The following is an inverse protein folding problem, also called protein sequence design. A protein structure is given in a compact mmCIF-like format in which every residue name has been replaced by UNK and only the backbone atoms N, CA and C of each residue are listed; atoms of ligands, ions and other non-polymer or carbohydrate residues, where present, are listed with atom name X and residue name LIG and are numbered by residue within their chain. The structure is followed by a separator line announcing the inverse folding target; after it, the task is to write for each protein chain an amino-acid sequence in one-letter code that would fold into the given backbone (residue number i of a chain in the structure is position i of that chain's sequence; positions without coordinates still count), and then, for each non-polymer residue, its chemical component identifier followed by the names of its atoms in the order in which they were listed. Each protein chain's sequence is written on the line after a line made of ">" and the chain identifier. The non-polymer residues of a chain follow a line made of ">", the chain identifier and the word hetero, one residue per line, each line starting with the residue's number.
data_IF_660873504027
#
_entry.id   IF_660873504027
#
_cell.length_a   1.000
_cell.length_b   1.000
_cell.length_c   1.000
_cell.angle_alpha   90.00
_cell.angle_beta   90.00
_cell.angle_gamma   90.00
#
_symmetry.space_group_name_H-M   'P 1'
#
loop_
_entity.id
_entity.type
_entity.pdbx_description
1 polymer ?
#
# COMPACT_ATOMS: atom_id res chain seq x y z
N UNK A 1 -17.64 14.55 -10.25
CA UNK A 1 -17.06 14.13 -9.26
C UNK A 1 -17.88 13.14 -8.03
N UNK A 2 -17.63 11.76 -8.01
CA UNK A 2 -18.56 11.50 -6.56
C UNK A 2 -17.72 11.21 -5.48
N UNK A 3 -18.39 11.24 -4.43
CA UNK A 3 -17.80 11.42 -3.13
C UNK A 3 -18.80 11.03 -1.93
N UNK A 4 -18.46 11.08 -0.91
CA UNK A 4 -18.71 10.62 0.04
C UNK A 4 -18.77 11.43 1.39
N UNK A 5 -19.71 12.31 1.28
CA UNK A 5 -20.05 13.18 2.56
C UNK A 5 -19.40 13.13 4.39
N UNK A 6 -19.34 12.06 4.15
CA UNK A 6 -19.21 11.16 5.78
C UNK A 6 -17.56 10.83 5.79
N UNK A 7 -16.72 10.74 4.75
CA UNK A 7 -15.93 10.88 4.88
C UNK A 7 -14.64 11.97 4.19
N UNK A 8 -13.80 11.99 4.68
CA UNK A 8 -12.83 13.09 4.43
C UNK A 8 -12.60 13.22 2.90
N UNK A 9 -12.46 14.20 2.51
CA UNK A 9 -11.88 14.40 0.48
C UNK A 9 -10.81 15.71 1.24
N UNK A 10 -9.79 15.15 0.28
CA UNK A 10 -8.84 16.36 0.55
C UNK A 10 -9.11 17.48 -0.18
N UNK A 11 -8.97 18.26 0.49
CA UNK A 11 -8.99 19.94 -0.34
C UNK A 11 -8.15 20.19 -1.89
N UNK A 12 -7.58 19.61 -2.16
CA UNK A 12 -6.84 19.28 -3.53
C UNK A 12 -8.10 18.92 -4.33
N UNK A 13 -8.52 17.72 -4.09
CA UNK A 13 -9.50 17.66 -4.74
C UNK A 13 -10.75 18.10 -4.83
N UNK A 14 -11.30 18.75 -3.98
CA UNK A 14 -12.57 20.36 -3.74
C UNK A 14 -11.96 21.54 -4.55
N UNK A 15 -10.39 21.60 -4.55
CA UNK A 15 -10.29 22.89 -5.21
C UNK A 15 -10.43 22.54 -6.87
N UNK A 16 -9.75 21.54 -7.05
CA UNK A 16 -9.49 20.81 -8.58
C UNK A 16 -10.94 20.86 -9.20
N UNK A 17 -11.90 20.52 -8.73
CA UNK A 17 -13.35 20.36 -9.04
C UNK A 17 -13.52 21.66 -9.19
N UNK A 18 -13.27 22.23 -8.29
CA UNK A 18 -14.34 24.18 -8.14
C UNK A 18 -13.30 24.63 -9.17
N UNK A 19 -12.15 24.39 -9.72
CA UNK A 19 -11.52 25.67 -10.35
C UNK A 19 -11.71 25.09 -11.73
N UNK A 20 -12.33 23.76 -11.90
CA UNK A 20 -12.84 23.19 -13.39
C UNK A 20 -13.81 22.99 -13.76
N UNK A 21 -14.91 23.71 -12.42
CA UNK A 21 -16.17 23.65 -12.70
C UNK A 21 -16.83 22.28 -13.05
N UNK A 22 -16.61 21.19 -12.35
CA UNK A 22 -16.80 19.64 -12.30
C UNK A 22 -17.77 19.48 -10.85
N UNK A 23 -18.88 18.91 -11.56
CA UNK A 23 -19.90 19.31 -10.56
C UNK A 23 -19.76 17.98 -9.35
N UNK A 24 -19.84 18.12 -7.96
CA UNK A 24 -19.72 17.23 -6.91
C UNK A 24 -20.91 16.52 -6.77
N UNK A 25 -21.25 15.48 -6.68
CA UNK A 25 -22.22 14.84 -6.47
C UNK A 25 -22.08 13.51 -5.21
N UNK A 26 -22.91 14.00 -3.92
CA UNK A 26 -22.53 13.16 -2.73
C UNK A 26 -23.51 12.11 -2.81
N UNK A 27 -22.92 10.30 -2.96
CA UNK A 27 -23.88 9.33 -2.38
C UNK A 27 -24.47 9.19 -1.57
N UNK A 28 -24.43 9.99 -0.49
CA UNK A 28 -25.49 10.15 0.70
C UNK A 28 -26.98 10.37 0.44
N UNK A 29 -26.77 11.34 -1.19
CA UNK A 29 -27.90 11.97 -1.21
C UNK A 29 -28.53 11.28 -2.46
N UNK A 30 -28.41 10.77 -3.22
CA UNK A 30 -28.72 9.57 -3.96
C UNK A 30 -27.24 8.43 -4.23
N UNK A 31 -27.58 7.67 -4.83
CA UNK A 31 -27.05 5.99 -5.43
C UNK A 31 -26.35 6.75 -6.67
N UNK A 32 -24.95 6.20 -6.87
CA UNK A 32 -24.58 6.38 -7.95
C UNK A 32 -25.54 5.99 -9.17
N UNK A 33 -25.74 5.08 -9.40
CA UNK A 33 -26.66 4.37 -10.56
C UNK A 33 -27.94 5.68 -10.68
N UNK A 34 -28.59 6.16 -10.02
CA UNK A 34 -29.57 6.68 -10.26
C UNK A 34 -28.80 8.58 -10.73
N UNK A 35 -27.65 9.14 -9.63
CA UNK A 35 -27.12 10.21 -10.53
C UNK A 35 -26.34 9.39 -12.40
N UNK A 36 -25.84 8.43 -12.34
CA UNK A 36 -25.51 8.03 -13.41
C UNK A 36 -26.65 8.10 -15.00
N UNK A 37 -27.80 8.11 -14.30
CA UNK A 37 -29.53 7.40 -15.42
C UNK A 37 -30.02 9.19 -15.18
N UNK A 38 -29.90 9.98 -14.56
CA UNK A 38 -30.38 11.51 -14.51
C UNK A 38 -29.68 12.38 -15.43
N UNK A 39 -28.16 12.05 -15.54
CA UNK A 39 -27.15 12.69 -16.23
C UNK A 39 -26.42 12.38 -17.68
N UNK A 40 -27.23 11.06 -18.37
CA UNK A 40 -27.06 10.17 -19.25
C UNK A 40 -25.59 9.82 -19.15
N UNK A 41 -25.17 9.67 -18.59
CA UNK A 41 -23.26 9.36 -18.07
C UNK A 41 -23.25 7.47 -18.93
N UNK A 42 -22.32 7.98 -20.01
CA UNK A 42 -22.09 6.51 -20.86
C UNK A 42 -20.63 5.98 -20.23
N UNK A 43 -19.66 7.07 -19.79
CA UNK A 43 -18.71 5.94 -18.94
C UNK A 43 -18.35 6.52 -17.69
N UNK A 44 -17.96 5.69 -16.81
CA UNK A 44 -17.92 5.38 -14.85
C UNK A 44 -16.72 5.25 -14.98
N UNK A 45 -15.66 5.66 -14.07
CA UNK A 45 -14.29 5.67 -13.86
C UNK A 45 -14.46 5.37 -11.84
N UNK A 46 -13.96 4.57 -11.33
CA UNK A 46 -13.36 4.49 -10.39
C UNK A 46 -12.19 3.94 -10.15
N UNK A 47 -11.57 4.40 -9.37
CA UNK A 47 -9.96 4.57 -8.69
C UNK A 47 -9.80 3.77 -7.36
N UNK A 48 -11.17 3.05 -7.00
CA UNK A 48 -11.12 2.13 -5.60
C UNK A 48 -12.34 1.44 -5.63
N UNK A 49 -12.58 0.47 -6.30
CA UNK A 49 -14.06 -0.07 -6.21
C UNK A 49 -14.04 -0.75 -5.12
N UNK A 50 -14.41 -0.58 -4.27
CA UNK A 50 -15.25 -1.10 -2.78
C UNK A 50 -16.17 -2.06 -3.11
N UNK A 51 -15.43 -3.64 -2.84
CA UNK A 51 -16.13 -4.47 -3.06
C UNK A 51 -17.22 -4.61 -1.98
N UNK A 52 -17.48 -3.93 -0.83
CA UNK A 52 -18.16 -3.67 -0.03
C UNK A 52 -19.56 -3.02 -0.08
N UNK A 53 -19.40 -2.11 -0.81
CA UNK A 53 -20.17 -1.56 -1.57
C UNK A 53 -20.60 -1.70 -3.12
N UNK A 54 -22.02 -2.53 -2.91
CA UNK A 54 -22.66 -3.32 -4.22
C UNK A 54 -23.44 -1.80 -4.83
N UNK A 55 -22.57 -1.48 -5.66
CA UNK A 55 -22.76 -0.35 -6.45
C UNK A 55 -23.25 -1.73 -8.36
N UNK A 56 -24.26 -1.65 -8.17
CA UNK A 56 -24.44 -2.27 -9.45
C UNK A 56 -24.63 -1.10 -10.19
N UNK A 57 -23.45 -0.76 -11.10
CA UNK A 57 -22.90 0.26 -11.78
C UNK A 57 -23.23 -0.38 -13.28
N UNK A 58 -24.65 0.08 -14.01
CA UNK A 58 -25.15 0.01 -15.43
C UNK A 58 -24.60 0.95 -16.44
N UNK A 59 -23.71 0.94 -17.12
CA UNK A 59 -23.13 2.14 -18.04
C UNK A 59 -22.63 1.50 -19.18
N UNK A 60 -22.22 2.20 -20.16
CA UNK A 60 -21.78 1.50 -21.54
C UNK A 60 -20.28 1.41 -21.15
N UNK A 61 -19.52 2.06 -20.59
CA UNK A 61 -18.16 1.60 -20.16
C UNK A 61 -17.62 1.79 -18.77
N UNK A 62 -17.55 0.82 -17.90
CA UNK A 62 -17.38 1.00 -16.69
C UNK A 62 -16.09 0.22 -16.61
N UNK A 63 -15.27 1.69 -16.43
CA UNK A 63 -13.93 1.20 -15.68
C UNK A 63 -12.85 1.23 -14.17
N UNK A 64 -12.42 0.85 -13.46
CA UNK A 64 -11.76 0.57 -12.36
C UNK A 64 -10.54 0.30 -12.37
N UNK A 65 -9.25 0.77 -11.17
CA UNK A 65 -8.29 0.36 -10.56
C UNK A 65 -8.20 -0.71 -10.25
N UNK A 66 -7.41 -1.81 -10.33
CA UNK A 66 -7.62 -3.20 -9.13
C UNK A 66 -6.50 -3.06 -9.10
N UNK A 67 -6.17 -2.94 -7.48
CA UNK A 67 -5.03 -3.05 -6.55
C UNK A 67 -4.38 -4.52 -6.58
N UNK A 68 -4.99 -5.61 -6.94
CA UNK A 68 -4.79 -6.43 -6.73
C UNK A 68 -5.53 -7.43 -6.03
N UNK A 69 -5.42 -8.73 -5.17
CA UNK A 69 -6.57 -9.62 -4.69
C UNK A 69 -6.19 -10.27 -3.34
N UNK A 70 -5.50 -9.02 -2.42
CA UNK A 70 -4.83 -9.12 -1.08
C UNK A 70 -5.74 -10.12 -0.13
N UNK A 71 -7.14 -9.88 -0.46
CA UNK A 71 -7.90 -11.47 0.29
C UNK A 71 -7.67 -12.67 -0.24
N UNK A 72 -7.34 -12.46 -1.54
CA UNK A 72 -7.09 -14.30 -1.66
C UNK A 72 -5.85 -14.91 -1.66
N UNK A 73 -4.88 -13.56 -1.45
CA UNK A 73 -3.51 -13.89 -1.62
C UNK A 73 -2.74 -14.31 -0.72
N UNK A 74 -3.17 -13.53 0.85
CA UNK A 74 -2.70 -13.40 1.85
C UNK A 74 -3.48 -14.74 2.74
N UNK A 75 -2.04 -15.30 3.76
CA UNK A 75 -2.47 -16.55 4.06
C UNK A 75 -3.23 -16.43 5.56
N UNK A 76 -3.34 -16.97 6.17
CA UNK A 76 -4.07 -16.73 7.68
C UNK A 76 -2.65 -16.54 8.69
N UNK A 77 -3.16 -15.90 9.54
CA UNK A 77 -1.72 -15.60 10.46
C UNK A 77 -2.16 -15.39 11.78
N UNK A 78 -1.89 -15.54 13.03
CA UNK A 78 -2.47 -15.41 14.02
C UNK A 78 -2.14 -13.91 14.62
N UNK A 79 -1.31 -13.28 14.25
CA UNK A 79 -0.90 -11.63 14.33
C UNK A 79 -2.21 -11.13 13.87
N UNK A 80 -3.07 -11.30 13.02
CA UNK A 80 -4.78 -10.72 12.59
C UNK A 80 -5.42 -10.77 14.25
N UNK A 81 -5.04 -11.63 15.09
CA UNK A 81 -5.88 -12.24 15.97
C UNK A 81 -5.30 -11.06 17.19
N UNK A 82 -4.23 -11.50 17.26
CA UNK A 82 -3.38 -10.62 18.44
C UNK A 82 -3.75 -9.20 17.85
N UNK A 83 -3.47 -8.72 16.85
CA UNK A 83 -4.06 -6.62 16.77
C UNK A 83 -4.89 -6.52 16.95
N UNK A 84 -5.86 -7.25 16.51
CA UNK A 84 -7.63 -6.66 16.61
C UNK A 84 -7.99 -6.55 17.48
N UNK A 85 -8.47 -5.42 17.83
CA UNK A 85 -9.50 -4.87 19.13
C UNK A 85 -10.57 -5.39 19.11
N UNK A 86 -11.62 -5.57 18.43
CA UNK A 86 -13.11 -5.98 18.82
C UNK A 86 -13.19 -7.42 18.33
N UNK A 87 -14.17 -8.33 19.32
CA UNK A 87 -14.00 -9.55 19.23
C UNK A 87 -14.09 -10.09 17.75
N UNK A 88 -15.51 -9.75 17.13
CA UNK A 88 -15.72 -9.46 15.63
C UNK A 88 -14.65 -9.56 14.86
N UNK A 89 -13.89 -8.61 15.24
CA UNK A 89 -12.31 -8.20 14.15
C UNK A 89 -11.62 -9.42 14.31
N UNK A 90 -11.23 -10.07 15.44
CA UNK A 90 -10.77 -11.55 15.83
C UNK A 90 -11.40 -12.59 15.12
N UNK A 91 -12.40 -13.01 14.98
CA UNK A 91 -13.46 -13.32 14.57
C UNK A 91 -13.21 -13.67 12.78
N UNK A 92 -13.22 -12.26 12.36
CA UNK A 92 -12.78 -11.97 10.97
C UNK A 92 -11.75 -12.14 10.77
N UNK A 93 -10.40 -12.50 11.45
CA UNK A 93 -9.22 -12.81 11.15
C UNK A 93 -9.01 -13.81 10.95
N UNK A 94 -9.42 -14.88 11.54
CA UNK A 94 -9.98 -16.44 11.95
C UNK A 94 -10.39 -16.61 10.55
N UNK A 95 -11.60 -16.69 10.29
CA UNK A 95 -12.11 -16.53 9.17
C UNK A 95 -11.51 -16.60 7.87
N UNK A 96 -11.09 -15.12 7.85
CA UNK A 96 -11.11 -13.85 6.61
C UNK A 96 -9.54 -14.98 5.50
N UNK A 97 -8.69 -15.49 6.65
CA UNK A 97 -7.44 -16.18 5.66
C UNK A 97 -7.87 -17.34 5.78
N UNK A 98 -8.49 -18.44 6.07
CA UNK A 98 -8.42 -19.71 6.04
C UNK A 98 -9.01 -19.68 4.45
N UNK A 99 -8.53 -20.96 3.95
CA UNK A 99 -8.25 -21.36 1.97
C UNK A 99 -9.95 -21.29 1.62
N UNK A 100 -10.85 -22.58 2.70
CA UNK A 100 -12.22 -22.90 2.41
C UNK A 100 -12.88 -21.52 2.43
N UNK A 101 -12.69 -20.00 3.45
CA UNK A 101 -13.40 -19.00 3.48
C UNK A 101 -13.26 -17.89 2.33
N UNK A 102 -11.92 -17.75 1.61
CA UNK A 102 -11.59 -17.04 0.89
C UNK A 102 -12.50 -17.60 -0.10
N UNK A 103 -12.55 -18.42 -0.53
CA UNK A 103 -13.33 -19.66 -1.97
C UNK A 103 -14.96 -19.00 -1.87
N UNK A 104 -15.44 -18.83 -0.85
CA UNK A 104 -17.10 -19.03 -0.39
C UNK A 104 -17.17 -17.20 -0.46
N UNK A 105 -16.80 -15.98 0.36
CA UNK A 105 -16.46 -14.91 0.38
C UNK A 105 -15.97 -14.35 -0.33
N UNK A 106 -14.98 -14.40 -0.40
CA UNK A 106 -14.06 -13.28 -1.45
C UNK A 106 -13.62 -13.30 -2.76
N UNK A 107 -14.01 -14.57 -3.11
CA UNK A 107 -13.69 -15.07 -4.75
C UNK A 107 -15.21 -14.82 -5.64
N UNK A 108 -16.40 -15.11 -4.89
CA UNK A 108 -17.49 -14.59 -5.62
C UNK A 108 -17.41 -13.35 -5.93
N UNK A 109 -16.87 -12.47 -4.97
CA UNK A 109 -16.76 -10.74 -5.56
C UNK A 109 -16.31 -10.53 -6.39
N UNK A 110 -14.63 -10.92 -6.32
CA UNK A 110 -14.10 -10.82 -7.40
C UNK A 110 -14.44 -11.49 -8.88
N UNK A 111 -14.95 -12.51 -8.66
CA UNK A 111 -15.46 -13.24 -9.91
C UNK A 111 -16.01 -12.62 -10.69
N UNK A 112 -17.20 -11.73 -10.07
CA UNK A 112 -18.41 -10.80 -10.71
C UNK A 112 -17.69 -9.69 -11.50
N UNK A 113 -16.10 -9.49 -10.99
CA UNK A 113 -15.77 -8.00 -11.53
C UNK A 113 -14.96 -8.22 -13.00
N UNK A 114 -14.80 -9.77 -12.88
CA UNK A 114 -13.81 -10.79 -13.94
C UNK A 114 -14.53 -11.09 -14.95
N UNK A 115 -15.55 -11.40 -14.53
CA UNK A 115 -16.50 -11.66 -15.92
C UNK A 115 -16.97 -10.82 -16.22
N UNK A 116 -17.35 -9.15 -15.74
CA UNK A 116 -17.61 -8.35 -16.48
C UNK A 116 -16.54 -8.20 -17.14
N UNK A 117 -15.34 -8.26 -16.82
CA UNK A 117 -14.17 -7.92 -17.84
C UNK A 117 -13.90 -9.13 -18.60
N UNK A 118 -14.36 -10.40 -18.90
CA UNK A 118 -14.42 -11.02 -20.21
C UNK A 118 -15.14 -10.82 -20.77
N UNK A 119 -16.69 -10.73 -20.41
CA UNK A 119 -17.96 -10.21 -21.17
C UNK A 119 -17.51 -8.77 -21.97
N UNK A 120 -16.52 -8.09 -21.94
CA UNK A 120 -16.03 -6.52 -22.60
C UNK A 120 -17.44 -5.65 -21.81
N UNK A 121 -17.94 -6.02 -20.65
CA UNK A 121 -18.94 -4.85 -20.08
C UNK A 121 -17.85 -3.74 -18.83
N UNK A 122 -16.59 -4.74 -18.92
CA UNK A 122 -15.96 -3.79 -17.88
C UNK A 122 -14.37 -3.58 -18.28
N UNK A 123 -13.68 -2.49 -18.26
CA UNK A 123 -12.47 -2.41 -18.41
C UNK A 123 -11.59 -2.10 -17.06
N UNK A 124 -10.19 -2.76 -17.07
CA UNK A 124 -9.36 -2.53 -15.33
C UNK A 124 -8.13 -2.18 -16.36
N UNK A 125 -7.53 -1.09 -15.24
CA UNK A 125 -6.30 -0.98 -15.20
C UNK A 125 -5.36 -1.53 -13.65
N UNK A 126 -4.66 -1.94 -13.73
CA UNK A 126 -3.75 -2.82 -12.09
C UNK A 126 -2.95 -1.48 -11.96
N UNK A 127 -2.28 -2.06 -10.73
CA UNK A 127 -0.49 -0.98 -10.54
C UNK A 127 0.68 -1.19 -10.28
N UNK A 128 1.02 -3.02 -10.57
CA UNK A 128 1.88 -3.38 -10.79
C UNK A 128 2.08 -4.66 -11.90
N UNK A 129 2.84 -4.92 -12.52
CA UNK A 129 2.66 -6.30 -12.84
C UNK A 129 2.39 -7.52 -12.03
N UNK A 130 2.89 -7.54 -10.48
CA UNK A 130 2.68 -8.41 -9.50
C UNK A 130 1.02 -8.16 -9.48
N UNK A 131 0.03 -7.38 -9.35
CA UNK A 131 -1.04 -7.15 -9.15
C UNK A 131 -1.95 -7.82 -10.25
N UNK A 132 -1.18 -7.39 -11.84
CA UNK A 132 -1.96 -8.23 -12.85
C UNK A 132 -1.73 -9.44 -12.77
N UNK A 133 -0.60 -9.98 -12.43
CA UNK A 133 -0.01 -11.45 -12.68
C UNK A 133 -1.22 -12.49 -11.14
N UNK A 134 -1.37 -11.72 -10.62
CA UNK A 134 -2.01 -12.40 -9.07
C UNK A 134 -3.59 -11.96 -9.68
N UNK A 135 -4.19 -11.45 -10.19
CA UNK A 135 -5.72 -11.16 -11.00
C UNK A 135 -5.80 -12.54 -11.92
N UNK A 136 -4.81 -12.66 -12.90
CA UNK A 136 -4.96 -13.78 -13.70
C UNK A 136 -4.83 -14.81 -13.40
N UNK A 137 -3.63 -15.03 -12.30
CA UNK A 137 -3.74 -16.40 -11.55
C UNK A 137 -5.08 -16.81 -10.71
N UNK A 138 -5.82 -15.90 -9.97
CA UNK A 138 -6.99 -16.40 -9.53
C UNK A 138 -8.39 -16.12 -10.24
N UNK A 139 -8.21 -16.00 -11.47
CA UNK A 139 -9.27 -15.75 -12.61
C UNK A 139 -8.82 -16.34 -14.27
N UNK A 140 -8.91 -17.39 -14.18
CA UNK A 140 -8.58 -17.95 -15.41
C UNK A 140 -8.92 -17.39 -16.73
N UNK A 141 -9.95 -16.79 -17.18
CA UNK A 141 -11.14 -16.26 -17.65
C UNK A 141 -10.32 -14.99 -18.02
N UNK A 142 -9.30 -14.58 -17.13
CA UNK A 142 -8.55 -12.90 -17.56
C UNK A 142 -7.17 -13.53 -18.36
N UNK A 143 -7.11 -14.60 -18.42
CA UNK A 143 -5.51 -15.23 -18.94
C UNK A 143 -4.76 -14.30 -20.28
N UNK A 144 -6.21 -14.38 -21.40
CA UNK A 144 -5.75 -13.79 -22.65
C UNK A 144 -5.78 -12.62 -22.98
N UNK A 145 -6.78 -11.61 -21.42
CA UNK A 145 -7.17 -10.21 -21.79
C UNK A 145 -5.84 -9.44 -21.18
N UNK A 146 -5.96 -8.03 -22.03
CA UNK A 146 -5.27 -7.60 -22.09
C UNK A 146 -5.42 -6.48 -20.47
N UNK A 147 -4.67 -6.73 -19.92
CA UNK A 147 -4.83 -5.82 -18.15
C UNK A 147 -3.68 -4.76 -18.02
N UNK A 148 -3.77 -3.55 -18.71
CA UNK A 148 -2.63 -2.37 -18.67
C UNK A 148 -2.34 -1.98 -17.35
N UNK A 149 -0.79 -2.07 -16.99
CA UNK A 149 -0.63 -1.23 -15.82
C UNK A 149 0.08 -0.11 -15.77
N UNK A 150 -0.46 0.64 -14.86
CA UNK A 150 -0.21 1.87 -14.90
C UNK A 150 0.14 2.54 -13.33
N UNK A 151 1.91 2.68 -13.30
CA UNK A 151 1.97 2.95 -11.86
C UNK A 151 1.66 4.67 -11.67
N UNK A 152 0.57 4.24 -10.45
CA UNK A 152 -0.23 5.30 -9.96
C UNK A 152 0.82 6.44 -9.66
N UNK A 153 0.56 7.95 -9.73
CA UNK A 153 1.87 8.56 -8.91
C UNK A 153 1.02 8.46 -7.35
N UNK A 154 2.37 8.99 -6.80
CA UNK A 154 2.08 9.82 -5.38
C UNK A 154 1.48 11.37 -5.05
N UNK A 155 0.87 11.78 -4.49
CA UNK A 155 0.65 13.25 -4.10
C UNK A 155 1.71 13.31 -2.93
N UNK A 156 2.48 14.23 -4.03
CA UNK A 156 3.41 14.49 -3.48
C UNK A 156 3.38 16.00 -2.05
N UNK A 157 4.11 16.17 -0.88
CA UNK A 157 3.37 17.15 0.38
C UNK A 157 4.90 17.21 0.72
N UNK A 158 4.41 19.05 1.09
CA UNK A 158 6.29 19.70 1.83
C UNK A 158 6.25 18.92 2.56
N UNK A 159 7.90 18.72 3.22
CA UNK A 159 8.08 17.84 4.35
C UNK A 159 8.08 19.26 5.48
N UNK A 160 7.22 19.13 6.40
CA UNK A 160 6.86 20.04 7.75
C UNK A 160 6.87 19.27 9.02
N UNK A 161 7.54 19.73 9.67
CA UNK A 161 7.23 19.07 11.42
C UNK A 161 8.79 19.49 12.15
N UNK A 162 8.08 18.75 13.28
CA UNK A 162 8.96 18.86 14.19
C UNK A 162 9.52 17.03 14.68
N UNK A 163 10.51 16.96 15.11
CA UNK A 163 10.84 15.67 15.49
C UNK A 163 10.56 15.76 16.82
N UNK A 164 10.47 14.70 17.31
CA UNK A 164 9.81 14.57 19.12
C UNK A 164 11.33 14.39 19.77
N UNK A 165 11.31 15.57 20.33
CA UNK A 165 12.94 15.68 21.52
C UNK A 165 13.05 14.31 21.78
N UNK A 166 12.51 12.91 21.88
CA UNK A 166 13.31 11.54 22.08
C UNK A 166 14.35 11.30 21.03
N UNK A 167 13.57 12.07 20.28
CA UNK A 167 14.65 11.56 18.85
C UNK A 167 15.37 12.66 18.18
N UNK A 168 15.32 14.00 18.41
CA UNK A 168 15.55 15.01 18.40
C UNK A 168 17.30 14.62 18.06
N UNK A 169 17.73 14.40 18.34
CA UNK A 169 19.48 14.41 18.76
C UNK A 169 20.17 12.60 18.63
N UNK A 170 19.04 11.63 17.77
CA UNK A 170 19.26 10.44 17.31
C UNK A 170 19.11 9.88 16.41
N UNK A 171 19.57 9.07 15.81
CA UNK A 171 19.21 8.25 14.71
C UNK A 171 18.01 7.60 14.65
N UNK A 172 17.32 7.28 13.60
CA UNK A 172 16.42 6.44 14.01
C UNK A 172 15.98 5.65 12.49
N UNK A 173 15.00 4.57 12.67
CA UNK A 173 14.66 3.44 11.68
C UNK A 173 13.31 3.90 11.85
N UNK A 174 12.42 3.87 10.65
CA UNK A 174 11.14 4.38 10.43
C UNK A 174 10.01 3.03 10.27
N UNK A 175 9.30 3.11 11.21
CA UNK A 175 8.24 2.25 10.54
C UNK A 175 6.78 2.76 10.29
N UNK A 176 5.66 2.69 9.02
CA UNK A 176 4.56 3.37 9.59
C UNK A 176 3.44 2.16 9.35
N UNK A 177 2.16 3.24 9.49
CA UNK A 177 1.07 2.35 9.63
C UNK A 177 0.81 1.04 10.80
N UNK A 178 1.79 1.20 12.22
CA UNK A 178 1.80 0.35 12.78
C UNK A 178 0.31 -0.21 13.16
N UNK A 179 -0.64 0.21 13.24
CA UNK A 179 -1.99 0.12 13.66
C UNK A 179 -2.27 -1.25 13.04
N UNK A 180 -2.26 -1.42 11.86
CA UNK A 180 -2.38 -2.72 10.70
C UNK A 180 -1.47 -4.08 10.88
N UNK A 181 -2.03 -4.78 11.11
CA UNK A 181 -0.67 -6.35 11.29
C UNK A 181 -0.64 -7.06 10.20
N UNK A 182 -1.11 -6.78 9.20
CA UNK A 182 -0.59 -6.75 7.46
C UNK A 182 0.76 -6.05 7.24
N UNK A 183 1.06 -4.71 8.13
CA UNK A 183 2.01 -4.14 7.94
C UNK A 183 3.12 -5.07 8.86
N UNK A 184 2.83 -6.20 9.65
CA UNK A 184 4.14 -6.73 9.70
C UNK A 184 5.20 -5.99 11.20
N UNK A 185 4.86 -4.38 11.69
CA UNK A 185 5.92 -3.55 12.24
C UNK A 185 6.15 -4.75 13.50
N UNK A 186 5.57 -5.45 14.15
CA UNK A 186 5.44 -6.25 15.31
C UNK A 186 7.09 -6.77 15.16
N UNK A 187 7.04 -7.42 14.19
CA UNK A 187 8.32 -8.40 13.79
C UNK A 187 9.70 -8.00 13.79
N UNK A 188 9.69 -6.50 13.03
CA UNK A 188 10.78 -5.68 13.10
C UNK A 188 11.08 -4.90 14.70
N UNK A 189 10.68 -4.89 15.43
CA UNK A 189 10.06 -4.40 16.38
C UNK A 189 11.15 -5.19 17.55
N UNK A 190 9.96 -6.67 17.52
CA UNK A 190 10.99 -7.85 18.14
C UNK A 190 12.51 -7.79 17.43
N UNK A 191 13.06 -8.07 16.23
CA UNK A 191 14.60 -7.90 15.83
C UNK A 191 15.24 -6.94 16.09
N UNK A 192 14.67 -5.81 16.34
CA UNK A 192 15.14 -4.81 16.70
C UNK A 192 15.96 -4.48 18.14
N UNK A 193 14.42 -5.25 18.91
CA UNK A 193 14.61 -5.42 20.48
C UNK A 193 15.75 -6.70 20.76
N UNK A 194 15.79 -7.88 20.29
CA UNK A 194 16.85 -8.22 20.01
C UNK A 194 18.59 -7.78 19.63
N UNK A 195 18.24 -7.40 18.56
CA UNK A 195 19.47 -6.10 18.20
C UNK A 195 20.15 -5.27 19.75
N UNK A 196 19.20 -4.57 20.42
CA UNK A 196 19.30 -3.69 21.45
C UNK A 196 20.02 -4.97 22.54
N UNK A 197 19.06 -5.80 23.07
CA UNK A 197 19.44 -6.77 23.84
C UNK A 197 21.16 -7.45 23.67
N UNK A 198 21.48 -7.52 22.68
CA UNK A 198 23.38 -7.60 22.32
C UNK A 198 23.70 -7.03 22.12
N UNK A 199 23.63 -5.63 21.79
CA UNK A 199 24.77 -4.69 22.07
C UNK A 199 24.48 -4.37 24.05
N UNK A 200 23.66 -4.59 24.70
CA UNK A 200 23.82 -4.19 25.53
C UNK A 200 24.53 -5.65 26.72
N UNK A 201 23.82 -6.59 26.66
CA UNK A 201 25.38 -7.45 26.88
C UNK A 201 26.75 -7.60 26.24
N UNK A 202 27.13 -7.13 25.43
CA UNK A 202 28.51 -6.35 24.86
C UNK A 202 29.03 -5.16 25.81
N UNK A 203 28.22 -4.57 26.68
CA UNK A 203 28.37 -3.31 26.94
C UNK A 203 29.08 -2.19 26.21
N UNK A 204 28.11 -2.27 24.80
CA UNK A 204 28.02 -1.53 23.48
C UNK A 204 26.71 -0.83 23.93
N UNK A 205 26.43 0.59 23.40
CA UNK A 205 25.36 1.41 23.27
C UNK A 205 25.08 1.34 21.67
N UNK A 206 23.76 1.37 21.55
CA UNK A 206 23.35 1.42 20.07
C UNK A 206 22.47 2.99 19.77
N UNK A 207 23.23 3.60 19.36
CA UNK A 207 22.23 5.18 19.36
C UNK A 207 21.39 5.06 18.33
N UNK A 208 20.44 4.29 18.14
CA UNK A 208 19.49 4.35 17.64
C UNK A 208 17.76 4.29 18.31
N UNK A 209 17.06 4.92 17.46
CA UNK A 209 15.46 4.70 18.25
C UNK A 209 14.84 3.90 16.80
N UNK A 210 13.90 3.65 17.27
CA UNK A 210 12.61 2.62 16.77
C UNK A 210 11.45 3.93 16.37
N UNK A 211 11.07 4.38 14.96
CA UNK A 211 10.28 5.05 15.00
C UNK A 211 8.72 4.46 14.82
N UNK A 212 7.39 4.53 15.13
CA UNK A 212 6.13 3.43 14.85
C UNK A 212 5.32 4.94 14.38
N UNK A 213 4.62 5.32 13.38
CA UNK A 213 3.49 5.76 13.51
C UNK A 213 2.41 4.72 13.54
N UNK A 214 0.90 5.80 13.33
CA UNK A 214 -0.64 4.80 13.00
C UNK A 214 -0.64 4.42 14.60
N UNK A 215 0.24 3.94 15.61
CA UNK A 215 -0.14 3.64 16.85
C UNK A 215 -0.42 4.34 18.05
N UNK A 216 -1.92 4.31 18.21
CA UNK A 216 -2.70 5.04 19.29
C UNK A 216 -2.11 4.70 20.63
N UNK A 217 -2.29 3.42 20.57
CA UNK A 217 -2.31 2.60 21.34
C UNK A 217 -1.36 1.23 21.81
N UNK A 218 -0.11 1.30 22.00
CA UNK A 218 0.68 0.74 21.89
C UNK A 218 0.98 -0.98 22.56
N UNK A 219 0.46 -0.93 23.34
CA UNK A 219 0.05 -1.61 24.90
C UNK A 219 0.50 -3.55 24.02
N UNK A 220 0.33 -4.19 22.72
CA UNK A 220 0.41 -4.68 21.84
C UNK A 220 1.80 -5.14 21.70
N UNK A 221 2.02 -3.95 21.47
CA UNK A 221 3.73 -3.99 21.07
C UNK A 221 4.88 -3.85 22.50
N UNK A 222 4.36 -3.11 23.64
CA UNK A 222 5.44 -2.94 24.30
C UNK A 222 5.17 -4.19 25.58
N UNK A 223 4.31 -4.85 25.61
CA UNK A 223 4.22 -6.37 26.29
C UNK A 223 5.03 -7.29 26.05
N UNK A 224 5.83 -7.27 24.54
CA UNK A 224 7.01 -8.15 23.78
C UNK A 224 8.39 -7.16 23.99
N UNK A 225 8.20 -6.23 24.50
CA UNK A 225 9.54 -5.28 24.26
C UNK A 225 9.98 -5.80 25.71
N UNK A 226 11.64 -5.65 25.96
CA UNK A 226 12.23 -6.04 27.14
C UNK A 226 12.53 -4.20 27.19
N UNK A 227 12.91 -3.80 26.09
CA UNK A 227 13.72 -2.26 25.78
C UNK A 227 13.18 -1.12 25.34
N UNK A 228 12.27 -0.84 26.24
CA UNK A 228 11.06 -0.12 25.76
C UNK A 228 11.19 1.34 25.57
N UNK A 229 12.15 1.89 25.72
CA UNK A 229 13.29 2.87 25.94
C UNK A 229 13.73 3.10 24.25
N UNK A 230 13.81 2.19 23.74
CA UNK A 230 14.37 2.65 22.30
C UNK A 230 13.13 2.59 21.13
N UNK A 231 11.79 2.48 21.63
CA UNK A 231 10.45 2.63 20.50
C UNK A 231 9.85 3.54 20.90
N UNK A 232 9.54 4.86 20.15
CA UNK A 232 8.64 5.37 20.18
C UNK A 232 7.99 5.13 19.03
N UNK A 233 6.13 5.37 19.91
CA UNK A 233 5.09 5.21 19.25
C UNK A 233 4.21 6.57 18.95
N UNK A 234 4.43 6.99 17.49
CA UNK A 234 3.62 7.82 17.60
C UNK A 234 2.11 7.55 16.99
N UNK A 235 1.08 8.48 17.08
CA UNK A 235 -0.57 8.40 16.44
C UNK A 235 -0.64 8.21 15.11
N UNK A 236 -1.87 9.16 14.86
CA UNK A 236 -1.78 9.47 13.41
C UNK A 236 -0.87 10.63 13.72
N UNK A 237 -0.07 10.79 12.43
CA UNK A 237 0.42 11.91 12.04
C UNK A 237 0.19 12.32 10.87
N UNK A 238 -0.32 13.60 11.00
CA UNK A 238 -0.78 14.43 8.99
C UNK A 238 0.73 13.92 7.88
N UNK A 239 -0.26 14.39 6.95
CA UNK A 239 1.01 14.02 5.65
C UNK A 239 2.24 14.32 5.47
N UNK A 240 2.39 15.79 6.19
CA UNK A 240 3.39 16.37 5.78
C UNK A 240 4.51 16.31 6.97
N UNK A 241 4.31 15.62 8.17
CA UNK A 241 4.68 15.22 9.29
C UNK A 241 5.75 13.98 8.93
N UNK A 242 4.95 12.75 8.44
CA UNK A 242 5.08 11.98 7.88
C UNK A 242 6.17 12.09 6.35
N UNK A 243 6.42 12.94 5.58
CA UNK A 243 7.25 13.17 4.95
C UNK A 243 8.62 13.67 5.66
N UNK A 244 8.28 14.61 6.62
CA UNK A 244 9.07 15.13 7.63
C UNK A 244 9.99 13.75 8.42
N UNK A 245 9.00 12.81 8.81
CA UNK A 245 9.81 11.38 9.31
C UNK A 245 10.36 10.69 8.04
N UNK A 246 10.06 10.72 6.83
CA UNK A 246 10.44 10.10 5.88
C UNK A 246 11.79 10.19 5.70
N UNK A 247 12.28 11.81 5.20
CA UNK A 247 13.39 13.09 5.16
C UNK A 247 13.95 12.75 6.06
N UNK A 248 13.67 12.78 7.23
CA UNK A 248 14.95 12.47 8.53
C UNK A 248 14.99 11.16 9.43
N UNK A 249 14.65 10.35 8.39
CA UNK A 249 14.87 8.94 8.79
C UNK A 249 16.14 8.74 8.42
N UNK A 250 17.35 7.75 9.48
CA UNK A 250 17.78 6.84 9.39
C UNK A 250 17.79 5.91 7.94
N UNK A 251 16.72 5.06 8.23
CA UNK A 251 16.44 3.75 7.21
C UNK A 251 14.94 3.83 7.30
N UNK A 252 14.27 3.46 6.04
CA UNK A 252 13.04 2.90 6.18
C UNK A 252 12.83 1.55 6.07
N UNK A 253 11.94 0.71 7.16
CA UNK A 253 12.31 -0.57 7.10
C UNK A 253 10.31 -0.79 6.96
N UNK A 254 10.16 -1.33 5.88
CA UNK A 254 9.31 -1.90 5.13
C UNK A 254 8.93 -3.74 5.17
N UNK A 255 8.30 -4.11 6.21
CA UNK A 255 7.63 -5.78 6.71
C UNK A 255 6.88 -6.42 5.55
N UNK A 256 5.62 -5.58 5.48
CA UNK A 256 4.92 -5.42 4.85
C UNK A 256 4.41 -6.75 3.84
N UNK A 257 3.33 -7.50 4.32
CA UNK A 257 2.84 -8.75 3.81
C UNK A 257 2.55 -8.66 2.38
N UNK A 258 1.92 -8.13 2.35
CA UNK A 258 1.59 -7.90 0.89
C UNK A 258 0.99 -6.02 0.25
N UNK A 259 1.19 -5.77 -0.61
CA UNK A 259 0.98 -5.18 -0.94
C UNK A 259 0.77 -5.10 -2.84
N UNK A 260 -0.35 -3.98 -3.05
CA UNK A 260 -0.64 -3.84 -4.42
C UNK A 260 0.68 -2.80 -5.62
N UNK A 261 1.14 -2.07 -4.92
CA UNK A 261 2.16 -1.27 -5.09
C UNK A 261 3.40 -1.02 -4.45
N UNK A 262 3.39 -0.21 -3.33
CA UNK A 262 4.38 -0.10 -2.01
C UNK A 262 4.73 1.14 -2.26
N UNK A 263 4.06 2.30 -2.22
CA UNK A 263 4.58 3.72 -1.66
C UNK A 263 4.80 3.95 -0.57
N UNK A 264 5.45 3.37 0.40
CA UNK A 264 5.82 4.19 0.93
C UNK A 264 7.41 3.70 1.18
N UNK A 265 8.09 2.52 0.21
CA UNK A 265 9.50 3.00 0.55
C UNK A 265 9.91 3.86 -0.91
N UNK A 266 8.99 3.72 -1.72
CA UNK A 266 9.07 5.04 -2.95
C UNK A 266 9.21 6.54 -2.18
N UNK A 267 8.15 6.88 -1.41
CA UNK A 267 7.95 8.19 -0.43
C UNK A 267 9.77 8.10 0.24
N UNK A 268 10.01 7.14 1.04
CA UNK A 268 11.64 7.42 1.80
C UNK A 268 12.57 7.18 0.49
N UNK A 269 12.67 7.12 -0.27
CA UNK A 269 13.71 6.80 -1.43
C UNK A 269 13.86 7.99 -2.46
N UNK A 270 12.35 9.01 -2.04
CA UNK A 270 12.79 10.25 -2.64
C UNK A 270 13.62 11.14 -1.79
N UNK A 271 13.68 10.77 -0.57
CA UNK A 271 14.66 11.43 0.12
C UNK A 271 16.51 10.87 0.13
N UNK A 272 16.45 9.86 -0.71
CA UNK A 272 17.75 9.46 -0.63
C UNK A 272 17.72 8.46 0.45
N UNK A 273 16.98 7.82 1.11
CA UNK A 273 16.97 7.28 2.76
C UNK A 273 16.74 5.55 2.47
N UNK A 274 18.02 5.18 2.83
CA UNK A 274 17.69 3.39 2.31
C UNK A 274 16.84 3.21 2.79
N UNK A 275 16.29 1.49 2.33
CA UNK A 275 15.31 1.00 2.10
C UNK A 275 15.60 -0.57 2.73
N UNK A 276 15.14 -1.28 3.99
CA UNK A 276 15.09 -2.55 3.77
C UNK A 276 13.49 -2.95 3.47
N UNK A 277 13.13 -3.69 2.97
CA UNK A 277 11.72 -4.43 2.62
C UNK A 277 11.32 -5.95 2.77
N UNK A 278 10.34 -6.26 2.51
CA UNK A 278 9.96 -7.60 2.32
C UNK A 278 9.70 -7.97 1.29
N UNK A 279 10.85 -9.37 0.74
CA UNK A 279 10.88 -9.66 -0.52
C UNK A 279 9.68 -10.25 -1.51
N UNK A 280 8.41 -9.63 -0.99
CA UNK A 280 7.14 -10.24 -1.35
C UNK A 280 6.20 -9.03 -2.14
N UNK A 281 5.24 -10.20 -2.76
CA UNK A 281 4.60 -9.15 -3.71
C UNK A 281 4.99 -8.18 -4.82
N UNK A 282 4.33 -7.29 -5.06
CA UNK A 282 4.83 -6.12 -5.76
C UNK A 282 6.27 -5.36 -4.93
N UNK A 283 6.53 -5.09 -3.99
CA UNK A 283 7.81 -4.62 -3.13
C UNK A 283 9.18 -4.98 -4.02
N UNK A 284 9.51 -6.10 -4.63
CA UNK A 284 10.61 -6.29 -5.20
C UNK A 284 10.49 -5.78 -6.51
N UNK A 285 9.44 -5.21 -7.17
CA UNK A 285 8.85 -4.95 -8.04
C UNK A 285 9.51 -3.38 -8.52
N UNK A 286 8.83 -2.86 -7.17
CA UNK A 286 8.85 -1.12 -6.88
C UNK A 286 10.29 -1.30 -6.84
N UNK A 287 10.86 -1.56 -5.45
CA UNK A 287 12.19 -1.18 -5.06
C UNK A 287 13.33 -1.69 -5.73
N UNK A 288 13.21 -2.51 -6.82
CA UNK A 288 14.25 -3.09 -7.67
C UNK A 288 15.57 -3.62 -6.99
N UNK A 289 16.34 -2.89 -7.14
CA UNK A 289 17.65 -3.14 -6.54
C UNK A 289 18.12 -2.17 -5.41
N UNK A 290 17.17 -1.46 -5.22
CA UNK A 290 17.58 -0.40 -4.29
C UNK A 290 17.03 -0.50 -2.93
N UNK A 291 16.65 -1.83 -2.53
CA UNK A 291 16.55 -1.97 -1.08
C UNK A 291 16.94 -3.14 -0.94
N UNK A 292 17.35 -3.46 0.46
CA UNK A 292 17.65 -4.48 1.51
C UNK A 292 16.41 -5.95 1.37
N UNK A 293 16.41 -6.69 1.03
CA UNK A 293 15.41 -7.59 0.77
C UNK A 293 15.41 -8.55 1.86
N UNK A 294 14.41 -9.04 2.58
CA UNK A 294 14.15 -10.15 3.50
C UNK A 294 13.33 -11.17 3.93
N UNK A 295 12.86 -12.17 4.11
CA UNK A 295 11.90 -12.71 4.73
C UNK A 295 11.09 -11.87 5.68
N UNK A 296 9.84 -11.35 5.05
CA UNK A 296 9.13 -10.93 6.41
C UNK A 296 8.52 -11.86 7.16
N UNK A 297 8.81 -13.17 7.36
CA UNK A 297 8.49 -13.96 8.42
C UNK A 297 9.84 -14.26 9.10
N UNK A 298 10.64 -13.73 8.72
CA UNK A 298 12.18 -14.04 9.36
C UNK A 298 12.48 -12.98 10.57
N UNK A 299 12.29 -13.04 11.76
CA UNK A 299 13.13 -12.49 12.79
C UNK A 299 14.46 -11.75 12.69
N UNK A 300 15.31 -13.07 12.08
CA UNK A 300 16.63 -13.02 12.00
C UNK A 300 17.51 -12.28 11.00
N UNK A 301 16.42 -12.71 9.90
CA UNK A 301 16.90 -11.79 8.25
C UNK A 301 16.59 -10.43 8.55
N UNK A 302 15.33 -9.72 9.11
CA UNK A 302 15.42 -8.27 9.20
C UNK A 302 16.34 -8.03 10.53
N UNK A 303 16.56 -8.67 11.23
CA UNK A 303 17.75 -7.93 11.89
C UNK A 303 19.14 -8.12 11.35
N UNK A 304 19.46 -8.79 10.62
CA UNK A 304 20.76 -8.56 9.58
C UNK A 304 20.21 -7.75 8.29
N UNK A 305 19.45 -7.52 8.38
CA UNK A 305 19.36 -6.25 7.34
C UNK A 305 19.10 -4.97 7.89
N UNK A 306 19.12 -5.22 9.26
CA UNK A 306 19.20 -4.23 10.00
C UNK A 306 20.51 -3.64 10.35
N UNK A 307 21.55 -4.84 10.97
CA UNK A 307 23.04 -5.10 10.92
C UNK A 307 23.88 -4.23 9.94
N UNK A 308 22.87 -4.61 8.19
CA UNK A 308 24.21 -3.96 7.36
C UNK A 308 23.89 -2.62 6.85
N UNK A 309 22.55 -2.27 7.19
CA UNK A 309 22.45 -0.56 7.17
C UNK A 309 23.23 0.00 8.10
N UNK A 310 23.76 -0.17 9.09
CA UNK A 310 24.81 0.14 10.42
C UNK A 310 26.47 0.27 9.74
N UNK A 311 26.68 -0.77 8.86
CA UNK A 311 28.04 0.17 7.78
C UNK A 311 27.69 1.06 7.03
N UNK A 312 28.53 1.43 6.95
CA UNK A 312 28.73 3.05 6.16
C UNK A 312 28.59 2.92 4.60
N UNK A 313 29.68 1.76 4.23
CA UNK A 313 29.28 1.44 3.06
C UNK A 313 28.20 1.24 2.28
N UNK A 314 27.33 0.08 2.98
CA UNK A 314 26.51 -0.25 2.64
C UNK A 314 25.29 0.70 2.81
N UNK A 315 25.20 1.85 3.89
CA UNK A 315 24.40 2.53 3.75
C UNK A 315 24.66 4.02 2.55
N UNK A 316 25.57 4.59 2.38
CA UNK A 316 25.78 4.93 1.29
C UNK A 316 25.35 4.47 -0.06
N UNK A 317 25.98 3.34 -0.20
CA UNK A 317 25.26 3.12 -1.60
C UNK A 317 24.13 2.43 -1.98
N UNK A 318 23.28 2.33 -0.72
CA UNK A 318 21.49 2.38 -0.62
C UNK A 318 21.17 3.80 -0.58
N UNK A 319 21.53 4.55 -0.29
CA UNK A 319 21.66 6.01 -0.19
C UNK A 319 21.72 6.56 -1.91
N UNK A 320 22.70 6.04 -2.39
CA UNK A 320 22.50 6.24 -3.78
C UNK A 320 21.30 5.84 -4.80
N UNK A 321 21.24 3.87 -4.78
CA UNK A 321 20.64 3.46 -5.54
C UNK A 321 19.28 3.88 -5.08
N UNK A 322 18.82 4.25 -4.06
CA UNK A 322 17.58 5.38 -3.37
C UNK A 322 17.18 6.17 -4.38
N UNK A 323 17.60 7.36 -4.26
CA UNK A 323 17.75 8.47 -5.24
C UNK A 323 17.62 7.97 -6.98
N UNK A 324 18.24 6.96 -7.38
CA UNK A 324 18.16 6.87 -8.84
C UNK A 324 17.13 5.69 -8.98
N UNK A 325 16.41 5.01 -7.92
CA UNK A 325 15.28 3.95 -8.07
C UNK A 325 14.57 5.26 -8.08
N UNK A 326 13.95 6.30 -7.13
CA UNK A 326 12.84 7.04 -7.36
C UNK A 326 12.98 7.70 -8.47
N UNK A 327 13.65 8.35 -9.14
CA UNK A 327 13.79 9.00 -10.47
C UNK A 327 13.14 8.22 -11.39
N UNK A 328 13.47 6.67 -11.19
CA UNK A 328 12.85 5.74 -12.33
C UNK A 328 11.78 5.88 -12.11
N UNK A 329 10.88 5.13 -10.89
CA UNK A 329 9.67 5.73 -10.71
C UNK A 329 9.19 6.57 -10.38
N UNK A 330 9.14 7.86 -10.60
CA UNK A 330 8.60 8.88 -10.83
C UNK A 330 8.55 9.35 -12.08
N UNK A 331 9.28 9.02 -12.86
CA UNK A 331 9.23 9.48 -14.04
C UNK A 331 8.40 8.51 -15.32
N UNK A 332 8.45 7.12 -14.23
CA UNK A 332 7.15 6.05 -15.05
C UNK A 332 5.87 6.56 -14.49
N UNK A 333 5.29 6.73 -13.35
CA UNK A 333 4.39 7.02 -12.95
C UNK A 333 3.90 8.24 -14.01
N UNK A 334 5.05 9.15 -13.97
CA UNK A 334 4.45 10.73 -14.81
C UNK A 334 3.37 10.07 -15.97
N UNK A 335 4.02 9.19 -17.04
CA UNK A 335 4.30 8.84 -18.16
C UNK A 335 2.77 7.87 -18.12
N UNK A 336 3.31 6.89 -17.06
CA UNK A 336 1.70 5.91 -16.82
C UNK A 336 0.23 6.82 -16.73
N UNK A 337 0.08 7.95 -15.61
CA UNK A 337 -0.84 8.76 -15.71
C UNK A 337 -1.24 9.07 -16.56
N UNK A 338 -0.72 9.87 -17.67
CA UNK A 338 -1.09 9.94 -18.63
C UNK A 338 -1.79 9.00 -19.88
N UNK A 339 -1.07 8.01 -19.80
CA UNK A 339 -1.31 6.68 -20.29
C UNK A 339 -3.17 6.26 -19.45
N UNK A 340 -3.00 6.62 -18.55
CA UNK A 340 -4.08 5.99 -17.56
C UNK A 340 -5.22 6.98 -17.85
N UNK A 341 -4.95 8.36 -18.01
CA UNK A 341 -6.15 9.37 -18.29
C UNK A 341 -6.70 9.13 -20.06
N UNK A 342 -5.67 8.84 -20.82
CA UNK A 342 -6.15 8.30 -22.18
C UNK A 342 -6.87 6.69 -22.31
N UNK A 343 -6.43 6.02 -21.12
CA UNK A 343 -7.19 5.13 -21.68
C UNK A 343 -8.75 4.77 -20.86
N UNK A 344 -8.52 5.74 -19.98
CA UNK A 344 -10.07 5.97 -19.37
C UNK A 344 -11.04 6.89 -19.91
N UNK A 345 -10.78 7.79 -20.85
CA UNK A 345 -11.13 8.58 -21.54
C UNK A 345 -11.71 7.91 -23.15
N UNK A 346 -10.76 7.14 -23.09
CA UNK A 346 -10.96 7.08 -24.75
C UNK A 346 -11.69 5.16 -24.92
N UNK A 347 -12.87 5.19 -25.21
CA UNK A 347 -13.97 3.86 -24.70
C UNK A 347 -13.62 3.10 -26.18
N UNK A 348 -12.91 3.57 -27.09
CA UNK A 348 -12.74 2.80 -28.47
C UNK A 348 -11.56 1.83 -28.34
N UNK A 349 -11.11 1.78 -27.33
CA UNK A 349 -10.04 0.63 -26.91
C UNK A 349 -10.62 -0.84 -25.98
N UNK A 350 -11.80 -1.04 -26.36
CA UNK A 350 -12.29 -2.49 -25.97
C UNK A 350 -11.31 -3.58 -26.27
N UNK A 351 -10.80 -3.72 -24.83
CA UNK A 351 -10.13 -5.47 -24.93
C UNK A 351 -11.09 -6.36 -26.14
N UNK A 352 -10.69 -6.86 -26.81
CA UNK A 352 -11.75 -7.83 -28.12
C UNK A 352 -10.37 -8.56 -28.10
N UNK A 353 -11.03 -9.57 -26.98
CA UNK A 353 -10.24 -11.27 -27.08
C UNK A 353 -10.14 -11.55 -28.21
N UNK A 354 -8.45 -11.76 -28.90
CA UNK A 354 -8.54 -12.08 -30.39
C UNK A 354 -9.12 -13.51 -29.90
N UNK A 355 -10.34 -13.43 -30.70
CA UNK A 355 -10.81 -14.61 -30.92
C UNK A 355 -10.37 -15.83 -31.88
N UNK A 356 -9.98 -16.62 -31.11
CA UNK A 356 -9.15 -17.46 -31.52
C UNK A 356 -10.33 -18.01 -33.07
N UNK A 357 -9.70 -18.08 -33.95
CA UNK A 357 -9.63 -18.29 -35.81
C UNK A 357 -8.50 -18.85 -35.84
N UNK A 358 -8.67 -20.26 -36.30
CA UNK A 358 -8.09 -21.31 -36.62
C UNK A 358 -7.30 -21.81 -36.09
#
# INVERSE_FOLDING_TARGET
>A
CIYDSKKYLDEKILNACKDNQIPLFDINQKTPQEFINENNITAFYTPLYSLEKKWDIQVQDFIFTWHGVRALEMQYHPAGIRFSKKLSQKLEAVIRYRESWKKYFYKPKYQELAKRMANGQARAITVSEHSKASIKSFFPELLDLEIPVFYSPMIEYNAEGFLPPEISSKKYFLLTSGARWEKNNWRVTEAFDELVDTYKKQNRTLDFKMVITGVTKPKAYLKRLRHKDFFIFLGYVENRELEFLHQNAYAFIFPSLNEGFGYPPVQSMRYGVPVAASGTTSIPEICGDAALFFDPYSVSEIKNRIIQLLSENIYNDYTNRAKSRYSLIHNRQETDLQKAIDFILNPTKKNIAKSASE
#
